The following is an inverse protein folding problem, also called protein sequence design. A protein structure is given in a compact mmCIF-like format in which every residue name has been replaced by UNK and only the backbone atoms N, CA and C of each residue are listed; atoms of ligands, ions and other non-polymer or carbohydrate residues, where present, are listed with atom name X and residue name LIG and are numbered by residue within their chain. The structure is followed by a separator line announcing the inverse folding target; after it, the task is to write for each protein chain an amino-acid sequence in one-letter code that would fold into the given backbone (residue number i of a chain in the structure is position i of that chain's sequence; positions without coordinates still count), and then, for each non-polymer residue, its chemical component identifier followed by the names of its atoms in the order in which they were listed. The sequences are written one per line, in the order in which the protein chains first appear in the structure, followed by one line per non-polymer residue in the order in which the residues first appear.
data_IF_837541842904
#
_entry.id   IF_837541842904
#
_cell.length_a   1.000
_cell.length_b   1.000
_cell.length_c   1.000
_cell.angle_alpha   90.00
_cell.angle_beta   90.00
_cell.angle_gamma   90.00
#
_symmetry.space_group_name_H-M   'P 1'
#
loop_
_entity.id
_entity.type
_entity.pdbx_description
1 polymer ?
#
# COMPACT_ATOMS: atom_id res chain seq x y z
N UNK A 1 0.37 9.90 6.73
CA UNK A 1 0.06 9.21 5.63
C UNK A 1 1.10 9.44 4.41
N UNK A 2 1.55 8.55 3.65
CA UNK A 2 2.23 8.64 2.89
C UNK A 2 1.87 8.08 1.45
N UNK A 3 2.33 8.41 0.30
CA UNK A 3 1.94 7.45 -0.71
C UNK A 3 3.18 8.05 -2.03
N UNK A 4 3.55 6.75 -2.50
CA UNK A 4 4.84 6.26 -3.15
C UNK A 4 4.35 5.25 -4.52
N UNK A 5 5.18 6.55 -5.92
CA UNK A 5 4.73 5.97 -6.98
C UNK A 5 6.35 5.56 -7.86
N UNK A 6 5.93 4.64 -8.02
CA UNK A 6 7.16 3.52 -8.94
C UNK A 6 6.53 2.90 -10.34
N UNK A 7 7.27 2.79 -11.25
CA UNK A 7 6.89 1.69 -12.63
C UNK A 7 7.08 0.32 -12.42
N UNK A 8 7.62 -0.19 -11.23
CA UNK A 8 8.09 -1.58 -10.90
C UNK A 8 7.36 -2.33 -10.03
N UNK A 9 6.81 -3.03 -9.73
CA UNK A 9 6.47 -3.58 -8.96
C UNK A 9 7.20 -4.32 -8.17
N UNK A 10 7.03 -4.53 -6.47
CA UNK A 10 7.87 -4.55 -5.49
C UNK A 10 7.88 -5.80 -5.70
N UNK A 11 9.76 -6.03 -5.17
CA UNK A 11 9.98 -7.47 -5.54
C UNK A 11 8.56 -8.90 -4.69
N UNK A 12 8.05 -9.46 -5.13
CA UNK A 12 6.85 -10.49 -4.39
C UNK A 12 7.79 -11.24 -3.32
N UNK A 13 8.38 -11.84 -2.95
CA UNK A 13 9.21 -12.06 -1.53
C UNK A 13 9.66 -11.36 -0.55
N UNK A 14 8.64 -9.43 -0.64
CA UNK A 14 9.09 -8.95 0.22
C UNK A 14 7.39 -8.81 0.55
N UNK A 15 6.11 -9.49 0.13
CA UNK A 15 4.61 -9.34 0.41
C UNK A 15 4.85 -10.09 1.82
N UNK A 16 3.59 -8.86 2.50
CA UNK A 16 3.40 -9.15 3.57
C UNK A 16 1.87 -9.68 3.99
N UNK A 17 1.52 -9.98 4.96
CA UNK A 17 0.42 -10.44 5.56
C UNK A 17 -0.37 -9.38 5.09
N UNK A 18 -2.20 -8.97 4.43
CA UNK A 18 -2.67 -7.69 4.00
C UNK A 18 -2.80 -7.14 5.90
N UNK A 19 -2.87 -8.08 7.09
CA UNK A 19 -2.82 -7.68 8.72
C UNK A 19 -1.62 -6.51 8.96
N UNK A 20 -0.52 -6.76 8.35
CA UNK A 20 0.90 -5.39 8.98
C UNK A 20 0.50 -4.48 7.62
N UNK A 21 -0.80 -4.18 6.63
CA UNK A 21 -1.02 -3.21 5.74
C UNK A 21 -2.60 -2.73 6.50
N UNK A 22 -2.90 -2.43 7.63
CA UNK A 22 -4.10 -2.47 8.15
C UNK A 22 -4.01 -0.57 8.88
N UNK A 23 -3.32 0.43 8.25
CA UNK A 23 -3.37 1.54 8.98
C UNK A 23 -4.41 2.05 8.33
N UNK A 24 -5.79 2.58 8.95
CA UNK A 24 -6.62 3.44 8.19
C UNK A 24 -6.47 4.74 7.49
N UNK A 25 -7.01 5.55 6.32
CA UNK A 25 -6.62 6.38 5.45
C UNK A 25 -7.56 7.32 7.05
N UNK A 26 -6.84 8.67 6.66
CA UNK A 26 -7.23 9.62 6.94
C UNK A 26 -8.97 10.15 6.02
N UNK A 27 -8.43 9.71 4.77
CA UNK A 27 -9.42 10.32 4.05
C UNK A 27 -10.68 9.52 3.88
N UNK A 28 -10.81 8.86 4.40
CA UNK A 28 -11.14 7.44 3.85
C UNK A 28 -11.32 6.11 4.67
N UNK A 29 -12.12 5.89 6.24
CA UNK A 29 -11.77 5.21 7.29
C UNK A 29 -11.93 3.83 6.88
N UNK A 30 -12.69 3.66 5.58
CA UNK A 30 -13.13 2.16 4.76
C UNK A 30 -11.76 1.17 4.16
N UNK A 31 -10.86 2.52 3.68
CA UNK A 31 -9.77 1.73 2.88
C UNK A 31 -8.33 1.97 3.73
N UNK A 32 -7.45 1.02 3.44
CA UNK A 32 -6.02 0.98 4.24
C UNK A 32 -5.08 2.13 3.70
N UNK A 33 -3.90 2.38 4.28
CA UNK A 33 -3.18 3.33 3.96
C UNK A 33 -1.79 2.93 4.40
N UNK A 34 -1.58 1.54 4.44
CA UNK A 34 0.28 1.12 4.47
C UNK A 34 -0.21 0.46 5.84
N UNK A 35 1.40 0.25 6.71
CA UNK A 35 1.03 -0.25 8.10
C UNK A 35 2.53 0.88 8.45
N UNK A 36 2.76 0.12 9.66
CA UNK A 36 4.14 0.43 10.03
C UNK A 36 5.33 -0.16 9.83
N UNK A 37 6.03 0.86 9.05
CA UNK A 37 7.01 0.87 8.01
C UNK A 37 6.80 -0.28 6.76
N UNK A 38 5.51 -0.14 6.24
CA UNK A 38 4.60 -0.97 5.46
C UNK A 38 3.82 -0.24 4.35
N UNK A 39 3.13 -0.46 2.92
CA UNK A 39 3.19 -0.36 1.67
C UNK A 39 2.05 -1.26 1.26
N UNK A 40 0.65 -0.41 1.02
CA UNK A 40 -0.23 -0.76 -0.07
C UNK A 40 0.30 -0.41 -1.15
N UNK A 41 -0.20 -1.84 -2.35
CA UNK A 41 0.30 -1.57 -3.58
C UNK A 41 -0.92 -1.65 -4.81
N UNK A 42 -0.52 -0.84 -4.90
CA UNK A 42 -2.14 -0.56 -6.17
C UNK A 42 -1.19 -0.46 -7.80
N UNK A 43 -2.40 -0.68 -8.61
CA UNK A 43 -2.10 -0.67 -10.12
C UNK A 43 -2.77 0.46 -10.14
N UNK A 44 -2.20 1.46 -10.96
CA UNK A 44 -3.21 2.71 -11.56
C UNK A 44 -3.71 2.80 -12.47
N UNK A 45 -3.78 1.84 -13.53
CA UNK A 45 -4.32 1.41 -14.86
C UNK A 45 -3.82 2.40 -15.77
N UNK A 46 -2.91 2.83 -15.37
CA UNK A 46 -2.44 4.19 -16.35
C UNK A 46 -1.22 3.05 -17.38
N UNK A 47 -1.49 3.28 -19.14
CA UNK A 47 -0.81 2.55 -19.94
C UNK A 47 -0.38 3.82 -20.48
#
# INVERSE_FOLDING_TARGET
IECFCGIEEPAQIKRLPDSSCNMKCPGDLKQSCGGYLTINVYKTGIK
#
